data_IF_474628279869
#
_entry.id   IF_474628279869
#
_cell.length_a   1.000
_cell.length_b   1.000
_cell.length_c   1.000
_cell.angle_alpha   90.00
_cell.angle_beta   90.00
_cell.angle_gamma   90.00
#
_symmetry.space_group_name_H-M   'P 1'
#
loop_
_entity.id
_entity.type
_entity.pdbx_description
1 polymer ?
#
# COMPACT_ATOMS: atom_id res chain seq x y z
N UNK A 1 8.50 -2.23 -23.76
CA UNK A 1 9.28 -0.67 -22.84
C UNK A 1 8.89 0.78 -22.96
N UNK A 2 8.20 1.37 -21.52
CA UNK A 2 7.92 2.48 -21.33
C UNK A 2 9.19 3.05 -21.77
N UNK A 3 9.30 4.45 -22.95
CA UNK A 3 10.37 5.49 -22.91
C UNK A 3 9.75 6.67 -22.58
N UNK A 4 10.00 7.35 -21.56
CA UNK A 4 9.82 8.69 -20.83
C UNK A 4 11.19 9.52 -20.74
N UNK A 5 10.94 10.99 -20.82
CA UNK A 5 12.05 11.78 -20.65
C UNK A 5 12.07 12.65 -19.03
N UNK A 6 13.38 12.41 -18.51
CA UNK A 6 13.12 13.04 -17.40
C UNK A 6 12.27 14.70 -16.71
N UNK A 7 11.80 14.31 -16.18
CA UNK A 7 10.85 15.68 -15.37
C UNK A 7 11.67 16.69 -14.14
N UNK A 8 11.25 17.30 -14.28
CA UNK A 8 11.33 18.38 -12.97
C UNK A 8 9.97 18.77 -12.84
N UNK A 9 9.31 18.74 -11.71
CA UNK A 9 7.76 19.65 -11.50
C UNK A 9 7.78 20.51 -10.51
N UNK A 10 6.86 21.38 -10.58
CA UNK A 10 6.93 22.61 -9.71
C UNK A 10 6.07 22.88 -9.36
N UNK A 11 6.09 23.42 -7.90
CA UNK A 11 4.45 23.45 -7.00
C UNK A 11 3.11 22.20 -7.43
N UNK A 12 2.18 21.71 -6.96
CA UNK A 12 1.23 21.38 -7.19
C UNK A 12 0.30 21.97 -6.58
N UNK A 13 -0.92 22.63 -7.33
CA UNK A 13 -1.81 23.90 -6.88
C UNK A 13 -3.44 23.08 -6.27
N UNK A 14 -3.23 22.28 -7.22
CA UNK A 14 -4.43 20.76 -6.92
C UNK A 14 -4.01 19.59 -6.64
N UNK A 15 -2.76 19.13 -6.02
CA UNK A 15 -2.41 18.18 -5.61
C UNK A 15 -2.68 16.77 -6.06
N UNK A 16 -2.16 17.23 -7.62
CA UNK A 16 -2.30 16.31 -8.75
C UNK A 16 -1.24 16.50 -9.55
N UNK A 17 -1.23 17.90 -10.30
CA UNK A 17 -0.62 18.24 -11.22
C UNK A 17 0.44 19.25 -11.12
N UNK A 18 2.11 18.91 -11.37
CA UNK A 18 2.51 20.02 -11.27
C UNK A 18 2.14 20.93 -12.07
N UNK A 19 1.74 22.53 -11.55
CA UNK A 19 1.71 23.73 -12.20
C UNK A 19 2.31 23.91 -13.14
N UNK A 20 3.81 23.79 -13.61
CA UNK A 20 5.20 23.57 -14.69
C UNK A 20 5.74 21.76 -14.33
N UNK A 21 5.86 22.05 -15.73
CA UNK A 21 6.45 20.75 -16.16
C UNK A 21 7.85 20.91 -17.04
N UNK A 22 8.85 21.01 -16.34
CA UNK A 22 10.29 21.58 -16.72
C UNK A 22 11.16 19.86 -17.33
N UNK A 23 11.48 19.34 -18.34
CA UNK A 23 12.25 18.52 -18.95
C UNK A 23 13.45 18.96 -18.27
N UNK A 24 14.13 17.27 -17.47
CA UNK A 24 15.38 17.74 -16.48
C UNK A 24 16.21 16.72 -17.68
N UNK A 25 17.14 17.32 -17.34
CA UNK A 25 18.72 17.04 -18.20
C UNK A 25 19.30 16.13 -17.56
N UNK A 26 19.16 15.70 -15.82
CA UNK A 26 19.97 15.06 -15.44
C UNK A 26 19.12 13.69 -14.44
N UNK A 27 19.33 12.53 -14.07
CA UNK A 27 18.71 11.68 -13.63
C UNK A 27 18.18 11.98 -12.44
N UNK A 28 18.72 12.59 -11.66
CA UNK A 28 18.38 13.21 -10.26
C UNK A 28 17.89 13.86 -9.74
N UNK A 29 17.20 14.81 -10.71
CA UNK A 29 16.22 15.77 -10.90
C UNK A 29 14.81 14.85 -10.94
N UNK A 30 14.45 13.42 -12.09
CA UNK A 30 13.56 12.77 -11.89
C UNK A 30 13.71 11.68 -10.29
N UNK A 31 14.48 10.90 -10.47
CA UNK A 31 14.64 10.38 -9.07
C UNK A 31 14.38 11.05 -7.30
N UNK A 32 14.59 12.39 -7.59
CA UNK A 32 14.11 13.13 -6.15
C UNK A 32 13.05 13.34 -6.66
N UNK A 33 11.98 13.61 -7.48
CA UNK A 33 10.64 13.89 -7.69
C UNK A 33 9.60 12.69 -7.10
N UNK A 34 10.25 11.70 -7.13
CA UNK A 34 9.64 10.08 -6.95
C UNK A 34 8.84 9.79 -5.24
N UNK A 35 8.08 9.05 -5.20
CA UNK A 35 7.21 9.22 -3.82
C UNK A 35 8.14 8.26 -2.77
N UNK A 36 8.80 7.20 -3.38
CA UNK A 36 9.68 6.35 -2.14
C UNK A 36 10.95 5.66 -2.48
N UNK A 37 11.74 5.93 -1.87
CA UNK A 37 13.31 5.67 -2.22
C UNK A 37 13.22 4.58 -2.96
N UNK A 38 12.38 3.19 -2.29
CA UNK A 38 12.75 1.61 -3.22
C UNK A 38 12.29 1.96 -4.33
N UNK A 39 11.76 3.46 -4.68
CA UNK A 39 10.88 3.38 -6.50
C UNK A 39 12.12 4.55 -7.15
N UNK A 40 12.92 5.23 -6.24
CA UNK A 40 13.96 6.41 -6.42
C UNK A 40 15.31 5.61 -6.93
N UNK A 41 15.21 4.34 -7.91
CA UNK A 41 16.73 3.86 -8.22
C UNK A 41 16.15 4.28 -9.41
N UNK A 42 17.97 3.81 -10.21
CA UNK A 42 17.82 3.73 -11.81
C UNK A 42 19.14 3.19 -12.23
N UNK A 43 19.36 2.40 -12.98
CA UNK A 43 20.09 1.99 -13.64
C UNK A 43 20.41 2.38 -14.85
N UNK A 44 21.60 2.68 -15.03
CA UNK A 44 22.23 2.98 -16.41
C UNK A 44 22.62 2.03 -17.06
N UNK A 45 23.45 2.11 -18.47
CA UNK A 45 23.35 1.27 -19.66
C UNK A 45 24.25 0.02 -19.34
N UNK A 46 25.96 0.98 -18.41
CA UNK A 46 26.68 -0.20 -18.23
C UNK A 46 26.32 -0.89 -16.99
N UNK A 47 24.86 -0.73 -16.45
CA UNK A 47 24.31 -1.90 -14.88
C UNK A 47 25.24 -1.32 -13.69
N UNK A 48 25.56 0.03 -13.81
CA UNK A 48 26.13 0.82 -12.43
C UNK A 48 24.32 1.12 -11.93
N UNK A 49 24.17 0.86 -10.72
CA UNK A 49 22.80 1.53 -9.92
C UNK A 49 23.41 2.68 -9.35
N UNK A 50 22.21 3.54 -9.87
CA UNK A 50 22.37 4.82 -9.37
C UNK A 50 21.22 5.09 -8.45
N UNK A 51 21.52 5.36 -6.69
CA UNK A 51 20.73 5.20 -5.68
C UNK A 51 21.07 6.50 -4.65
N UNK A 52 20.45 7.64 -5.13
CA UNK A 52 20.75 8.66 -4.07
C UNK A 52 20.22 8.85 -2.67
N UNK A 53 19.19 8.12 -2.52
CA UNK A 53 18.28 7.89 -1.55
C UNK A 53 18.34 6.96 -0.59
N UNK A 54 19.31 5.84 -0.47
CA UNK A 54 19.15 4.52 0.00
C UNK A 54 18.56 3.92 -0.04
N UNK A 55 17.69 3.72 -1.27
CA UNK A 55 16.77 2.72 -2.12
C UNK A 55 16.80 1.30 -1.98
N UNK A 56 18.45 0.86 -2.08
CA UNK A 56 18.81 -0.38 -1.75
C UNK A 56 19.01 -0.64 -0.76
N UNK A 57 19.59 0.34 0.50
CA UNK A 57 19.33 -0.40 1.77
C UNK A 57 17.95 -0.70 2.30
N UNK A 58 17.06 0.34 1.91
CA UNK A 58 15.34 0.04 2.43
C UNK A 58 14.91 -1.05 2.06
N UNK A 59 15.39 -1.68 0.15
CA UNK A 59 14.85 -3.07 0.14
C UNK A 59 15.28 -4.14 0.54
N UNK A 60 16.38 -4.01 1.00
CA UNK A 60 17.13 -4.85 1.92
C UNK A 60 16.48 -5.28 3.55
N UNK A 61 15.81 -3.86 4.13
CA UNK A 61 15.46 -3.96 5.32
C UNK A 61 13.98 -4.31 5.38
N UNK A 62 13.19 -3.77 4.22
CA UNK A 62 11.90 -3.95 3.81
C UNK A 62 11.51 -3.20 4.34
N UNK A 63 11.82 -1.74 3.85
CA UNK A 63 10.83 -0.76 4.66
C UNK A 63 10.71 0.05 3.03
N UNK A 64 9.32 0.91 3.72
CA UNK A 64 8.66 1.79 3.26
C UNK A 64 9.00 3.16 3.40
N UNK A 65 10.25 3.54 2.95
CA UNK A 65 10.48 5.19 3.07
C UNK A 65 10.36 6.66 2.37
N UNK A 66 9.81 7.41 2.57
CA UNK A 66 9.38 8.53 1.29
C UNK A 66 10.77 9.09 0.39
N UNK A 67 10.91 9.35 -0.49
CA UNK A 67 12.09 10.44 -0.54
C UNK A 67 12.10 11.76 -0.18
N UNK A 68 12.74 11.68 0.93
CA UNK A 68 13.27 13.64 1.11
C UNK A 68 12.23 13.87 2.29
N UNK A 69 11.48 15.01 2.65
CA UNK A 69 10.47 14.88 3.80
C UNK A 69 9.25 14.58 3.43
N UNK A 70 8.76 13.36 4.35
CA UNK A 70 7.38 13.27 3.69
C UNK A 70 6.05 13.77 3.80
N UNK A 71 6.21 15.08 4.95
CA UNK A 71 5.40 15.72 4.80
C UNK A 71 5.18 16.72 3.56
N UNK A 72 5.96 16.99 3.12
CA UNK A 72 6.33 17.88 1.37
C UNK A 72 5.72 17.00 0.44
N UNK A 73 6.12 15.40 0.42
CA UNK A 73 5.77 14.20 -0.70
C UNK A 73 4.45 14.24 -0.51
N UNK A 74 3.86 14.12 0.86
CA UNK A 74 2.25 13.90 0.77
C UNK A 74 2.04 15.29 0.44
N UNK A 75 2.15 16.63 0.43
CA UNK A 75 1.56 17.87 0.01
C UNK A 75 1.25 18.23 -1.28
N UNK A 76 2.13 17.01 -1.97
CA UNK A 76 2.70 17.34 -3.61
C UNK A 76 1.48 16.65 -4.08
N UNK A 77 1.17 15.73 -3.78
CA UNK A 77 0.14 14.35 -4.21
C UNK A 77 0.18 13.47 -3.04
N UNK A 78 -1.27 13.47 -2.90
CA UNK A 78 -1.69 13.02 -1.43
C UNK A 78 -2.28 11.68 -1.88
N UNK A 79 -2.28 11.24 -2.60
CA UNK A 79 -2.79 9.95 -3.22
C UNK A 79 -1.20 8.98 -2.47
N UNK A 80 -0.24 9.24 -2.24
CA UNK A 80 1.11 9.26 -2.03
C UNK A 80 0.60 8.25 -0.58
N UNK A 81 -0.41 8.74 -0.10
CA UNK A 81 -0.58 8.28 1.32
C UNK A 81 -0.67 6.68 1.43
N UNK A 82 -2.23 6.40 0.25
CA UNK A 82 -2.57 5.33 -0.12
C UNK A 82 -2.16 4.65 -0.77
N UNK A 83 -0.53 4.79 -1.44
CA UNK A 83 0.61 4.15 -2.14
C UNK A 83 1.40 3.61 -1.12
N UNK A 84 1.40 4.33 0.03
CA UNK A 84 2.56 4.12 0.72
C UNK A 84 1.90 2.64 1.86
N UNK A 85 0.72 2.67 2.04
CA UNK A 85 -0.14 1.49 2.47
C UNK A 85 -0.31 0.05 1.28
N UNK A 86 -0.53 0.51 0.07
CA UNK A 86 0.01 -0.63 -0.95
C UNK A 86 1.00 -1.42 -1.10
N UNK A 87 2.24 -0.39 -1.52
CA UNK A 87 3.32 -1.19 -1.64
C UNK A 87 3.74 -1.61 -0.20
N UNK A 88 3.87 -1.07 1.57
CA UNK A 88 4.03 -1.92 2.55
C UNK A 88 3.23 -3.66 2.13
N UNK A 89 2.17 -3.44 1.74
CA UNK A 89 1.34 -4.75 1.93
C UNK A 89 1.72 -5.56 0.79
N UNK A 90 1.84 -5.15 -0.28
CA UNK A 90 2.17 -5.47 -1.58
C UNK A 90 3.28 -6.10 -1.76
N UNK A 91 4.86 -5.60 -0.72
CA UNK A 91 6.22 -6.04 -0.94
C UNK A 91 6.45 -6.76 0.54
N UNK A 92 5.48 -6.62 1.83
CA UNK A 92 5.60 -6.88 2.82
C UNK A 92 6.56 -6.91 3.67
N UNK A 93 6.56 -5.04 3.61
CA UNK A 93 8.05 -4.07 4.01
C UNK A 93 6.81 -3.25 5.26
N UNK A 94 7.56 -2.71 5.97
CA UNK A 94 7.16 -2.02 6.86
C UNK A 94 7.18 -0.40 6.13
N UNK A 95 6.15 0.45 7.27
CA UNK A 95 6.47 1.89 6.75
C UNK A 95 7.55 2.58 8.23
N UNK A 96 8.21 3.75 7.23
CA UNK A 96 9.21 4.14 8.56
C UNK A 96 8.72 4.72 9.44
N UNK A 97 9.07 5.00 10.50
CA UNK A 97 8.30 5.34 11.53
C UNK A 97 7.64 7.12 10.59
N UNK A 98 8.89 7.34 10.53
CA UNK A 98 8.70 9.18 10.33
C UNK A 98 7.92 9.58 8.99
N UNK A 99 7.93 8.24 8.07
CA UNK A 99 6.69 8.39 7.29
C UNK A 99 5.71 8.04 7.60
N UNK A 100 5.50 7.45 8.54
CA UNK A 100 4.29 6.84 9.02
C UNK A 100 3.52 7.91 9.75
N UNK A 101 4.30 8.63 10.22
CA UNK A 101 4.01 9.82 11.75
C UNK A 101 3.45 11.03 10.37
N UNK A 102 3.80 11.09 9.34
CA UNK A 102 3.91 12.04 8.20
C UNK A 102 1.89 11.76 8.08
N UNK A 103 2.03 9.91 7.39
CA UNK A 103 0.75 9.97 6.87
C UNK A 103 -0.49 9.76 7.66
N UNK A 104 -0.18 9.65 9.17
CA UNK A 104 -1.07 10.25 10.18
C UNK A 104 -1.24 11.93 10.38
N UNK A 105 -0.87 12.56 10.52
CA UNK A 105 -0.42 14.25 10.06
C UNK A 105 -1.29 14.39 8.92
N UNK A 106 -1.09 13.75 7.75
CA UNK A 106 -1.04 14.59 6.63
C UNK A 106 -2.81 13.69 5.75
N UNK A 107 -3.02 12.70 6.57
CA UNK A 107 -4.05 11.88 6.38
C UNK A 107 -5.34 12.99 5.59
N UNK A 108 -5.66 14.00 6.48
CA UNK A 108 -6.78 14.65 5.82
C UNK A 108 -6.65 15.43 4.82
N UNK A 109 -5.70 15.12 3.80
CA UNK A 109 -4.97 15.88 2.27
C UNK A 109 -6.00 14.76 1.41
N UNK A 110 -6.24 14.21 1.92
CA UNK A 110 -6.92 12.62 0.93
C UNK A 110 -8.40 13.25 0.55
N UNK A 111 -8.92 13.79 1.70
CA UNK A 111 -10.23 14.31 0.55
C UNK A 111 -9.96 15.14 0.05
N UNK A 112 -8.81 15.56 -0.73
CA UNK A 112 -8.83 16.79 -1.79
C UNK A 112 -8.54 16.16 -3.27
N UNK A 113 -8.32 14.71 -3.14
CA UNK A 113 -8.09 14.08 -4.07
C UNK A 113 -9.23 13.19 -4.88
N UNK A 114 -9.55 13.13 -6.34
CA UNK A 114 -10.66 12.98 -6.81
C UNK A 114 -11.12 11.03 -6.16
N UNK A 115 -11.98 11.28 -6.42
CA UNK A 115 -12.40 10.06 -5.85
C UNK A 115 -12.27 8.42 -6.37
N UNK A 116 -12.23 8.50 -7.88
CA UNK A 116 -11.87 7.44 -9.00
C UNK A 116 -10.18 7.44 -8.80
N UNK A 117 -9.30 8.31 -8.47
CA UNK A 117 -7.93 8.09 -8.22
C UNK A 117 -7.75 7.34 -6.76
N UNK A 118 -8.98 7.39 -5.57
CA UNK A 118 -8.66 6.95 -4.42
C UNK A 118 -9.29 5.74 -4.42
N UNK A 119 -10.58 5.07 -5.35
CA UNK A 119 -11.06 3.97 -5.87
C UNK A 119 -9.98 3.28 -6.63
N UNK A 120 -9.26 3.59 -7.48
CA UNK A 120 -8.28 2.93 -8.22
C UNK A 120 -7.12 2.31 -7.76
N UNK A 121 -6.35 3.09 -6.38
CA UNK A 121 -5.57 2.84 -5.30
C UNK A 121 -6.13 1.70 -4.25
N UNK A 122 -7.10 2.09 -4.15
CA UNK A 122 -7.76 1.18 -2.58
C UNK A 122 -8.17 -0.31 -3.80
N UNK A 123 -8.40 -0.35 -4.51
CA UNK A 123 -8.67 -1.73 -5.39
C UNK A 123 -7.71 -2.49 -6.03
N UNK A 124 -6.19 -2.16 -6.35
CA UNK A 124 -4.94 -2.50 -6.09
C UNK A 124 -4.84 -3.44 -5.14
N UNK A 125 -5.16 -2.14 -3.71
CA UNK A 125 -4.93 -3.24 -2.50
C UNK A 125 -5.96 -4.52 -2.34
N UNK A 126 -6.49 -4.54 -2.88
CA UNK A 126 -7.83 -5.58 -2.82
C UNK A 126 -7.04 -6.59 -3.79
N UNK A 127 -6.93 -6.49 -4.64
CA UNK A 127 -6.48 -7.35 -6.57
C UNK A 127 -5.35 -7.89 -6.14
N UNK A 128 -4.08 -6.95 -5.41
CA UNK A 128 -3.02 -7.30 -5.20
C UNK A 128 -1.95 -7.91 -4.02
N UNK A 129 -2.04 -9.45 -3.79
CA UNK A 129 -1.50 -10.19 -2.24
C UNK A 129 -0.69 -10.91 -3.19
N UNK A 130 0.81 -10.56 -3.34
CA UNK A 130 1.54 -11.25 -3.26
C UNK A 130 2.11 -12.09 -2.36
N UNK A 131 1.16 -12.20 -1.18
CA UNK A 131 1.12 -13.18 -0.22
C UNK A 131 0.75 -15.06 -0.78
N UNK A 132 0.02 -14.99 -1.43
CA UNK A 132 -0.02 -16.18 -2.64
C UNK A 132 1.21 -16.72 -3.39
N UNK A 133 1.61 -15.75 -4.16
CA UNK A 133 2.99 -15.84 -4.56
C UNK A 133 4.20 -16.15 -4.13
N UNK A 134 4.43 -16.08 -2.81
CA UNK A 134 5.73 -16.71 -1.84
C UNK A 134 5.49 -17.88 -1.13
N UNK A 135 4.11 -18.60 -1.19
CA UNK A 135 4.01 -19.70 -0.88
C UNK A 135 3.97 -20.57 -1.85
N UNK A 136 3.96 -20.13 -3.29
CA UNK A 136 4.32 -21.47 -4.15
C UNK A 136 5.72 -21.28 -4.54
N UNK A 137 6.54 -20.31 -4.02
CA UNK A 137 7.99 -20.45 -4.40
C UNK A 137 9.00 -21.08 -3.30
N UNK A 138 8.16 -21.20 -2.07
CA UNK A 138 8.80 -21.28 -0.85
C UNK A 138 8.24 -23.03 -0.44
N UNK A 139 7.00 -23.47 -1.35
CA UNK A 139 7.07 -24.70 -0.75
C UNK A 139 7.25 -25.90 -2.40
N UNK A 140 8.64 -26.32 -2.71
CA UNK A 140 8.44 -27.14 -3.32
C UNK A 140 8.23 -28.61 -2.72
N UNK A 141 7.09 -28.78 -3.84
CA UNK A 141 6.61 -30.31 -3.99
C UNK A 141 6.58 -31.18 -2.88
N UNK A 142 5.30 -30.60 -1.87
CA UNK A 142 4.37 -31.86 -0.95
C UNK A 142 3.09 -30.59 -0.94
N UNK A 143 2.17 -31.08 -1.93
CA UNK A 143 0.76 -30.80 -1.43
C UNK A 143 0.46 -31.12 0.02
N UNK A 144 1.16 -30.71 1.54
CA UNK A 144 0.34 -30.49 2.37
C UNK A 144 -1.18 -30.49 2.51
N UNK A 145 -1.49 -31.58 3.11
CA UNK A 145 -2.77 -32.00 3.51
C UNK A 145 -3.51 -30.30 3.73
N UNK A 146 -4.60 -29.55 3.45
CA UNK A 146 -5.99 -28.48 3.37
C UNK A 146 -5.76 -28.86 5.25
N UNK A 147 -4.65 -28.14 6.27
CA UNK A 147 -5.43 -28.26 7.51
C UNK A 147 -5.66 -26.97 8.10
N UNK A 148 -6.93 -27.00 8.52
CA UNK A 148 -7.73 -25.75 8.79
C UNK A 148 -8.37 -24.66 7.75
N UNK A 149 -9.67 -24.77 7.35
CA UNK A 149 -10.35 -23.25 6.49
C UNK A 149 -10.09 -21.98 7.41
N UNK A 150 -9.80 -21.86 8.37
CA UNK A 150 -9.47 -21.31 9.42
C UNK A 150 -7.87 -20.13 9.42
N UNK A 151 -8.36 -19.08 9.50
CA UNK A 151 -7.59 -17.66 9.22
C UNK A 151 -7.06 -17.20 10.48
N UNK A 152 -5.50 -17.78 10.89
CA UNK A 152 -5.14 -16.95 12.15
C UNK A 152 -5.10 -15.62 12.40
N UNK A 153 -4.37 -15.36 13.51
CA UNK A 153 -4.20 -14.13 13.70
C UNK A 153 -2.90 -13.85 13.46
N UNK A 154 -1.86 -14.48 12.63
CA UNK A 154 -0.78 -14.05 12.15
C UNK A 154 -1.06 -13.83 10.62
N UNK A 155 -1.50 -14.79 9.85
CA UNK A 155 -1.54 -14.11 8.78
C UNK A 155 -2.41 -12.66 8.45
N UNK A 156 -3.88 -12.64 9.42
CA UNK A 156 -4.34 -11.23 9.36
C UNK A 156 -3.36 -9.96 9.64
N UNK A 157 -2.14 -10.40 10.12
CA UNK A 157 -1.19 -9.19 10.60
C UNK A 157 0.30 -9.06 9.76
N UNK A 158 -0.34 -9.98 8.99
CA UNK A 158 0.94 -10.02 7.95
C UNK A 158 0.34 -10.50 6.24
N UNK A 159 -1.45 -10.73 6.05
CA UNK A 159 -1.85 -10.42 5.32
C UNK A 159 -2.45 -9.59 4.33
N UNK A 160 -3.45 -9.80 3.26
CA UNK A 160 -4.33 -8.70 3.00
C UNK A 160 -4.57 -7.70 3.66
N UNK A 161 -5.02 -8.07 5.02
CA UNK A 161 -5.70 -7.75 6.05
C UNK A 161 -4.81 -6.64 6.58
N UNK A 162 -4.08 -6.42 6.47
CA UNK A 162 -3.00 -6.04 7.20
C UNK A 162 -3.12 -4.46 6.56
N UNK A 163 -3.54 -4.14 5.48
CA UNK A 163 -3.30 -3.36 4.89
C UNK A 163 -4.93 -2.24 5.18
N UNK A 164 -6.10 -3.11 6.30
CA UNK A 164 -7.09 -2.23 6.55
C UNK A 164 -6.55 -1.69 7.84
N UNK A 165 -5.65 -3.01 8.42
CA UNK A 165 -5.25 -2.27 9.97
C UNK A 165 -4.41 -1.36 9.99
N UNK A 166 -3.76 -0.89 8.48
CA UNK A 166 -2.56 0.13 8.47
C UNK A 166 -3.59 1.50 7.71
N UNK A 167 -4.76 1.31 7.21
CA UNK A 167 -5.89 2.36 6.27
C UNK A 167 -6.42 2.88 8.15
N UNK A 168 -6.74 1.82 8.99
CA UNK A 168 -7.21 2.52 10.22
C UNK A 168 -6.66 3.20 10.72
N UNK A 169 -4.97 2.80 11.45
CA UNK A 169 -4.19 3.05 12.14
C UNK A 169 -3.73 4.21 11.64
N UNK A 170 -3.58 4.99 10.32
CA UNK A 170 -3.41 6.29 9.84
C UNK A 170 -4.58 6.72 10.01
N UNK A 171 -5.70 6.59 9.75
CA UNK A 171 -6.80 7.63 9.55
C UNK A 171 -7.26 7.75 8.40
N UNK A 172 -6.65 7.15 7.37
CA UNK A 172 -7.13 7.15 5.70
C UNK A 172 -8.60 6.05 5.86
N UNK A 173 -8.85 4.97 6.75
CA UNK A 173 -9.94 4.08 6.14
C UNK A 173 -10.84 5.16 6.97
N UNK A 174 -11.28 5.93 7.57
CA UNK A 174 -12.22 7.04 8.20
C UNK A 174 -12.38 7.70 7.19
N UNK A 175 -11.73 7.74 5.82
CA UNK A 175 -11.59 9.13 4.87
C UNK A 175 -12.37 8.32 3.81
N UNK A 176 -11.84 6.95 3.32
CA UNK A 176 -12.65 6.09 2.18
C UNK A 176 -13.29 5.94 2.29
N UNK A 177 -13.59 5.06 3.53
CA UNK A 177 -14.53 3.64 3.77
C UNK A 177 -14.99 3.66 5.02
N UNK A 178 -15.99 5.13 5.77
CA UNK A 178 -16.17 5.32 7.19
C UNK A 178 -17.03 4.10 7.42
N UNK A 179 -18.02 3.59 7.13
CA UNK A 179 -18.87 2.50 7.18
C UNK A 179 -17.95 0.99 7.44
N UNK A 180 -16.78 1.19 7.42
CA UNK A 180 -16.25 -0.17 7.43
C UNK A 180 -15.69 -0.19 8.88
N UNK A 181 -15.62 1.34 9.22
CA UNK A 181 -14.61 2.01 10.23
C UNK A 181 -15.95 1.33 11.49
N UNK A 182 -16.61 1.50 11.18
CA UNK A 182 -18.30 1.71 11.75
C UNK A 182 -17.75 0.21 12.43
N UNK A 183 -17.46 -0.96 12.16
CA UNK A 183 -17.77 -2.25 12.12
C UNK A 183 -16.42 -2.49 13.29
N UNK A 184 -15.62 -1.74 13.56
CA UNK A 184 -14.61 -1.82 14.59
C UNK A 184 -15.06 -2.19 16.06
N UNK A 185 -14.70 -3.16 16.57
CA UNK A 185 -15.51 -3.18 18.19
C UNK A 185 -16.47 -3.60 18.27
N UNK A 186 -17.23 -3.85 17.18
CA UNK A 186 -18.93 -3.87 17.25
C UNK A 186 -19.08 -5.67 17.15
N UNK A 187 -19.25 -5.81 18.58
CA UNK A 187 -20.01 -7.30 18.63
C UNK A 187 -20.67 -8.00 17.91
N UNK A 188 -20.83 -8.89 17.46
CA UNK A 188 -21.40 -9.81 17.07
C UNK A 188 -22.67 -11.32 18.34
N UNK A 189 -23.66 -11.26 17.75
CA UNK A 189 -24.53 -12.24 18.86
C UNK A 189 -23.98 -13.53 19.35
N UNK A 190 -24.39 -14.15 20.32
CA UNK A 190 -23.66 -15.29 20.85
C UNK A 190 -23.10 -16.20 20.29
N UNK A 191 -23.22 -16.30 19.18
CA UNK A 191 -22.60 -17.36 18.16
C UNK A 191 -21.68 -16.65 17.39
N UNK A 192 -21.77 -15.97 17.34
CA UNK A 192 -19.85 -15.56 16.75
C UNK A 192 -19.13 -14.82 18.21
N UNK A 193 -17.92 -15.37 17.53
CA UNK A 193 -16.36 -15.00 18.71
C UNK A 193 -15.80 -13.75 17.99
N UNK A 194 -15.75 -13.28 16.85
CA UNK A 194 -15.07 -12.17 16.50
C UNK A 194 -16.23 -11.13 16.33
N UNK A 195 -15.40 -9.90 16.50
CA UNK A 195 -15.94 -8.52 15.97
C UNK A 195 -16.78 -8.84 14.34
N UNK A 196 -17.36 -7.63 14.41
CA UNK A 196 -17.61 -7.34 12.42
C UNK A 196 -16.55 -7.11 11.89
N UNK A 197 -15.49 -6.54 12.29
CA UNK A 197 -14.31 -6.13 11.89
C UNK A 197 -13.70 -7.51 11.62
N UNK A 198 -13.69 -8.09 12.73
CA UNK A 198 -12.35 -9.18 13.05
C UNK A 198 -12.67 -10.25 11.53
N UNK A 199 -14.51 -10.44 12.05
CA UNK A 199 -14.76 -11.28 10.86
C UNK A 199 -15.11 -11.18 9.16
N UNK A 200 -14.94 -10.33 9.01
CA UNK A 200 -14.67 -9.30 7.87
C UNK A 200 -13.41 -9.73 6.92
N UNK A 201 -12.64 -9.25 8.42
CA UNK A 201 -11.05 -9.34 7.82
C UNK A 201 -10.72 -11.14 7.41
N UNK A 202 -11.24 -11.78 8.28
CA UNK A 202 -11.13 -13.27 7.82
C UNK A 202 -11.52 -14.10 6.67
N UNK A 203 -12.99 -12.78 6.25
CA UNK A 203 -13.59 -14.01 5.31
C UNK A 203 -12.79 -13.16 3.90
N UNK A 204 -11.89 -12.11 4.27
CA UNK A 204 -11.38 -11.58 2.98
C UNK A 204 -10.08 -12.17 2.80
N UNK A 205 -9.41 -12.66 4.15
CA UNK A 205 -8.37 -13.20 4.23
C UNK A 205 -8.42 -14.37 3.73
N UNK A 206 -9.25 -15.04 3.66
CA UNK A 206 -9.57 -16.57 3.45
C UNK A 206 -9.91 -16.28 1.63
N UNK A 207 -10.57 -15.30 1.73
CA UNK A 207 -10.99 -15.43 -0.14
C UNK A 207 -9.68 -15.10 -1.03
N UNK A 208 -8.65 -14.27 -0.28
CA UNK A 208 -7.51 -14.34 -0.77
C UNK A 208 -6.58 -15.39 -0.88
N UNK A 209 -6.35 -16.15 0.40
CA UNK A 209 -6.20 -17.50 0.33
C UNK A 209 -6.22 -18.50 -0.63
N UNK A 210 -7.57 -18.59 -0.95
CA UNK A 210 -7.83 -19.47 -1.58
C UNK A 210 -8.23 -19.11 -3.19
N UNK A 211 -7.34 -17.67 -3.48
CA UNK A 211 -7.44 -17.59 -4.75
C UNK A 211 -8.76 -17.08 -5.21
N UNK A 212 -9.92 -16.68 -4.59
CA UNK A 212 -10.79 -16.28 -5.43
C UNK A 212 -11.09 -15.08 -6.08
N UNK A 213 -11.71 -14.83 -7.31
CA UNK A 213 -11.46 -13.90 -8.13
C UNK A 213 -12.08 -12.23 -7.36
N UNK A 214 -11.87 -10.95 -7.92
CA UNK A 214 -11.94 -9.76 -6.84
C UNK A 214 -13.03 -9.40 -6.67
N UNK A 215 -14.19 -9.69 -7.44
CA UNK A 215 -15.95 -9.24 -6.76
C UNK A 215 -15.73 -10.31 -5.56
N UNK A 216 -15.43 -11.59 -5.46
CA UNK A 216 -15.86 -12.57 -4.26
C UNK A 216 -14.67 -12.02 -3.09
N UNK A 217 -13.59 -11.40 -3.30
CA UNK A 217 -12.73 -11.05 -2.25
C UNK A 217 -13.75 -9.72 -2.19
N UNK A 218 -14.18 -8.38 -2.68
CA UNK A 218 -14.76 -7.44 -2.19
C UNK A 218 -16.14 -7.79 -1.73
N UNK A 219 -17.15 -9.04 -2.46
CA UNK A 219 -17.61 -9.61 -1.64
C UNK A 219 -17.73 -10.17 -0.08
N UNK A 220 -16.43 -10.71 0.15
CA UNK A 220 -15.98 -11.39 1.75
C UNK A 220 -15.75 -10.20 2.72
N UNK A 221 -14.96 -9.17 1.76
CA UNK A 221 -14.90 -8.13 3.20
C UNK A 221 -16.42 -7.17 3.71
N UNK A 222 -16.78 -7.05 2.70
CA UNK A 222 -18.31 -6.17 2.80
C UNK A 222 -19.72 -7.36 2.96
N UNK A 223 -19.42 -8.38 3.56
CA UNK A 223 -20.66 -9.04 3.78
C UNK A 223 -21.14 -9.27 5.34
#
# INVERSE_FOLDING_TARGET
>A
VEITTYRIESKYSDKRHPDEIKFASKVDEDLKRRDFTINALAMAQDGEVIDLFGGLDDLKNKLIRAVGEPGERFEEDALRLLRAVRFAVELDFEVEEKTLAAIKEKAGLLKMIVEERIRDEFLKIIQHSPWLARRSFSEGGEKKKRHSNEVTGEELKRGPARAFELLRETGLLKIILPEFEDGYEVGQNKHHIYSVWEHNLRAFTYAVKENFNFHVRLGALFH
#
